data_IF_443070799644
#
_entry.id   IF_443070799644
#
_cell.length_a   1.000
_cell.length_b   1.000
_cell.length_c   1.000
_cell.angle_alpha   90.00
_cell.angle_beta   90.00
_cell.angle_gamma   90.00
#
_symmetry.space_group_name_H-M   'P 1'
#
loop_
_entity.id
_entity.type
_entity.pdbx_description
1 polymer ?
#
# COMPACT_ATOMS: atom_id res chain seq x y z
N UNK A 1 -21.79 -14.79 -18.33
CA UNK A 1 -20.07 -14.86 -18.32
C UNK A 1 -19.88 -13.38 -19.02
N UNK A 2 -18.97 -13.12 -18.28
CA UNK A 2 -18.23 -11.68 -18.71
C UNK A 2 -16.41 -11.92 -18.98
N UNK A 3 -16.52 -10.94 -19.67
CA UNK A 3 -14.89 -10.76 -20.46
C UNK A 3 -14.37 -10.22 -18.86
N UNK A 4 -12.74 -10.87 -18.51
CA UNK A 4 -12.62 -9.94 -17.39
C UNK A 4 -10.77 -9.13 -17.95
N UNK A 5 -11.21 -7.90 -18.06
CA UNK A 5 -9.67 -7.64 -18.02
C UNK A 5 -8.89 -6.79 -16.45
N UNK A 6 -8.00 -7.98 -16.04
CA UNK A 6 -6.87 -7.52 -15.43
C UNK A 6 -6.39 -6.52 -14.64
N UNK A 7 -5.92 -5.77 -14.21
CA UNK A 7 -5.17 -4.58 -13.64
C UNK A 7 -4.02 -4.43 -12.67
N UNK A 8 -3.00 -5.01 -12.60
CA UNK A 8 -1.70 -5.05 -12.20
C UNK A 8 -0.97 -3.21 -11.63
N UNK A 9 -1.11 -2.72 -10.41
CA UNK A 9 -0.23 -1.67 -10.13
C UNK A 9 0.76 -1.58 -9.53
N UNK A 10 1.86 -1.64 -10.28
CA UNK A 10 2.93 -1.97 -9.78
C UNK A 10 3.25 -0.20 -8.87
N UNK A 11 3.56 0.13 -7.28
CA UNK A 11 3.53 1.02 -6.81
C UNK A 11 4.99 0.56 -5.70
N UNK A 12 5.46 -0.11 -6.07
CA UNK A 12 6.81 -0.68 -5.45
C UNK A 12 6.73 -1.82 -4.84
N UNK A 13 5.60 -2.52 -4.48
CA UNK A 13 5.63 -3.75 -3.37
C UNK A 13 6.93 -4.61 -3.44
N UNK A 14 7.48 -4.67 -4.54
CA UNK A 14 8.68 -5.48 -4.69
C UNK A 14 8.29 -6.91 -4.96
N UNK A 15 7.21 -7.12 -5.38
CA UNK A 15 6.28 -8.61 -5.88
C UNK A 15 6.20 -8.58 -7.40
N UNK A 16 6.62 -10.34 -7.40
CA UNK A 16 6.46 -10.25 -8.84
C UNK A 16 5.45 -10.23 -9.74
N UNK A 17 5.17 -8.85 -9.98
CA UNK A 17 4.22 -8.58 -11.15
C UNK A 17 4.01 -9.21 -12.18
N UNK A 18 5.32 -10.10 -12.55
CA UNK A 18 5.16 -11.38 -13.35
C UNK A 18 4.14 -12.43 -13.50
N UNK A 19 4.32 -13.23 -11.79
CA UNK A 19 3.37 -13.92 -11.63
C UNK A 19 2.44 -13.61 -11.46
N UNK A 20 1.82 -12.49 -11.07
CA UNK A 20 0.50 -12.01 -10.67
C UNK A 20 0.04 -11.87 -12.76
N UNK A 21 0.22 -11.63 -13.20
CA UNK A 21 -0.35 -11.22 -14.95
C UNK A 21 -0.31 -13.31 -15.39
N UNK A 22 0.61 -13.68 -15.03
CA UNK A 22 0.17 -15.07 -15.41
C UNK A 22 -0.71 -15.78 -14.87
N UNK A 23 -1.01 -15.82 -13.86
CA UNK A 23 -1.54 -16.04 -12.91
C UNK A 23 -3.27 -15.61 -13.40
N UNK A 24 -3.64 -13.99 -13.23
CA UNK A 24 -4.30 -13.64 -14.09
C UNK A 24 -5.09 -13.91 -15.33
N UNK A 25 -4.27 -14.36 -16.29
CA UNK A 25 -4.16 -14.87 -17.32
C UNK A 25 -4.39 -16.91 -17.77
N UNK A 26 -3.89 -17.47 -16.94
CA UNK A 26 -4.40 -18.75 -16.39
C UNK A 26 -5.69 -18.46 -16.03
N UNK A 27 -6.07 -17.44 -14.91
CA UNK A 27 -7.58 -17.79 -14.50
C UNK A 27 -8.67 -17.60 -15.57
N UNK A 28 -8.19 -17.12 -16.70
CA UNK A 28 -9.32 -16.68 -17.46
C UNK A 28 -9.23 -14.95 -17.77
N UNK A 29 -8.25 -14.41 -17.44
CA UNK A 29 -8.81 -12.42 -17.34
C UNK A 29 -8.24 -12.90 -19.37
N UNK A 30 -9.10 -11.84 -20.23
CA UNK A 30 -8.99 -12.07 -21.98
C UNK A 30 -7.67 -10.91 -21.73
N UNK A 31 -7.33 -9.29 -21.34
CA UNK A 31 -5.99 -8.94 -21.12
C UNK A 31 -5.94 -8.73 -19.61
N UNK A 32 -4.36 -8.83 -19.58
CA UNK A 32 -3.96 -7.83 -18.43
C UNK A 32 -3.02 -6.91 -18.55
N UNK A 33 -3.35 -5.53 -17.87
CA UNK A 33 -2.67 -4.58 -17.70
C UNK A 33 -1.56 -4.36 -16.43
N UNK A 34 -0.20 -4.18 -17.07
CA UNK A 34 0.42 -3.97 -15.59
C UNK A 34 1.32 -2.89 -15.62
N UNK A 35 0.78 -1.84 -14.72
CA UNK A 35 1.26 -0.48 -15.29
C UNK A 35 2.25 0.14 -13.67
N UNK A 36 3.39 0.13 -14.51
CA UNK A 36 4.40 0.90 -13.15
C UNK A 36 3.83 2.24 -13.36
N UNK A 37 3.44 2.72 -11.43
CA UNK A 37 2.55 3.96 -11.31
C UNK A 37 3.60 4.16 -10.02
N UNK A 38 5.12 3.97 -9.86
CA UNK A 38 6.13 4.10 -8.25
C UNK A 38 5.99 5.99 -8.44
N UNK A 39 6.39 6.31 -9.92
CA UNK A 39 6.37 7.69 -10.14
C UNK A 39 5.47 8.87 -9.72
N UNK A 40 4.27 8.48 -10.24
CA UNK A 40 3.07 9.01 -10.12
C UNK A 40 3.02 8.67 -8.32
N UNK A 41 3.09 7.69 -8.16
CA UNK A 41 2.47 7.12 -6.55
C UNK A 41 3.45 8.63 -5.66
N UNK A 42 4.74 8.23 -5.49
CA UNK A 42 5.80 9.20 -4.97
C UNK A 42 4.82 10.72 -5.03
N UNK A 43 4.70 11.33 -6.36
CA UNK A 43 4.71 12.84 -6.41
C UNK A 43 3.66 13.24 -6.74
N UNK A 44 2.19 12.41 -6.76
CA UNK A 44 1.21 13.25 -6.83
C UNK A 44 -0.04 12.79 -6.11
N UNK A 45 0.65 11.98 -4.55
CA UNK A 45 -0.05 11.08 -3.55
C UNK A 45 1.07 11.38 -1.97
N UNK A 46 2.25 10.72 -2.54
CA UNK A 46 3.00 11.08 -0.92
C UNK A 46 3.46 12.17 -0.72
N UNK A 47 4.10 12.95 -1.68
CA UNK A 47 4.44 14.32 -1.56
C UNK A 47 3.77 15.34 -1.36
N UNK A 48 2.42 15.33 -1.88
CA UNK A 48 1.11 16.06 -1.02
C UNK A 48 1.22 15.63 0.09
N UNK A 49 0.77 14.33 0.16
CA UNK A 49 0.31 14.59 1.62
C UNK A 49 1.23 14.70 2.89
N UNK A 50 2.73 14.45 2.49
CA UNK A 50 3.60 14.82 3.47
C UNK A 50 3.46 16.78 3.69
N UNK A 51 3.12 17.08 2.68
CA UNK A 51 3.28 18.91 2.43
C UNK A 51 1.56 19.15 2.98
N UNK A 52 1.03 18.26 2.99
CA UNK A 52 -0.43 19.14 4.03
C UNK A 52 0.18 18.43 5.41
N UNK A 53 1.27 17.94 5.63
CA UNK A 53 1.52 16.78 7.41
C UNK A 53 -0.12 16.05 7.67
N UNK A 54 -0.30 15.85 6.61
CA UNK A 54 -1.19 14.59 6.54
C UNK A 54 -0.89 13.12 7.64
N UNK A 55 -1.58 12.63 8.34
CA UNK A 55 -0.69 11.56 9.31
C UNK A 55 -1.84 11.22 10.36
N UNK A 56 -1.96 9.92 10.15
CA UNK A 56 -3.07 9.59 11.09
C UNK A 56 -3.09 9.07 11.96
N UNK A 57 -3.87 10.09 13.44
CA UNK A 57 -3.53 9.75 15.16
C UNK A 57 -1.89 10.56 15.41
N UNK A 58 -1.26 11.10 14.49
CA UNK A 58 0.58 11.39 15.11
C UNK A 58 1.19 10.40 14.65
N UNK A 59 0.68 9.20 14.06
CA UNK A 59 1.88 7.90 13.89
C UNK A 59 1.70 7.62 12.46
N UNK A 60 0.58 7.05 11.62
CA UNK A 60 0.47 6.17 11.00
C UNK A 60 0.69 7.27 9.47
N UNK A 61 1.43 6.86 8.68
CA UNK A 61 1.31 7.97 6.91
C UNK A 61 1.26 7.14 6.10
N UNK A 62 0.00 6.47 6.61
CA UNK A 62 -1.44 6.43 5.66
C UNK A 62 -0.95 6.00 4.44
N UNK A 63 -0.30 5.42 4.36
CA UNK A 63 0.85 4.64 2.98
C UNK A 63 -0.53 3.28 2.33
N UNK A 64 -0.97 2.72 2.65
CA UNK A 64 -2.22 2.18 2.31
C UNK A 64 -3.67 2.63 1.86
N UNK A 65 -3.68 3.67 2.36
CA UNK A 65 -4.62 4.99 2.07
C UNK A 65 -4.85 5.89 1.17
N UNK A 66 -3.35 6.47 0.43
CA UNK A 66 -3.35 7.05 -0.91
C UNK A 66 -2.87 5.68 -1.55
N UNK A 67 -2.45 4.71 -1.75
CA UNK A 67 -2.16 3.89 -3.06
C UNK A 67 -3.78 3.46 -3.37
N UNK A 68 -4.67 3.02 -2.43
CA UNK A 68 -5.73 2.74 -3.33
C UNK A 68 -6.59 3.69 -4.40
N UNK A 69 -6.78 4.89 -4.09
CA UNK A 69 -6.92 5.39 -4.76
C UNK A 69 -6.46 5.77 -6.25
N UNK A 70 -4.92 6.00 -6.10
CA UNK A 70 -3.73 5.61 -7.33
C UNK A 70 -4.17 4.14 -8.08
N UNK A 71 -4.48 3.28 -7.40
CA UNK A 71 -4.83 1.87 -7.75
C UNK A 71 -6.28 1.63 -9.20
N UNK A 72 -7.29 2.61 -7.92
CA UNK A 72 -8.51 3.13 -8.55
C UNK A 72 -8.32 3.73 -9.83
N UNK A 73 -7.57 5.02 -9.61
CA UNK A 73 -7.74 5.84 -11.21
C UNK A 73 -7.14 4.62 -11.99
N UNK A 74 -6.21 4.42 -11.77
CA UNK A 74 -5.36 3.40 -12.82
C UNK A 74 -6.62 2.15 -13.46
N UNK A 75 -7.39 1.63 -12.79
CA UNK A 75 -8.21 0.95 -13.10
C UNK A 75 -9.18 1.54 -13.81
N UNK A 76 -9.99 3.17 -13.43
CA UNK A 76 -10.79 3.69 -14.26
C UNK A 76 -10.34 4.15 -15.32
N UNK A 77 -8.66 3.83 -15.47
CA UNK A 77 -7.85 4.69 -17.09
C UNK A 77 -7.83 3.30 -17.80
N UNK A 78 -7.87 1.77 -17.44
CA UNK A 78 -8.02 0.82 -18.04
C UNK A 78 -9.45 0.83 -18.55
N UNK A 79 -10.96 0.36 -17.73
CA UNK A 79 -11.93 0.62 -17.90
C UNK A 79 -12.68 1.82 -19.34
N UNK A 80 -11.95 2.66 -19.46
CA UNK A 80 -11.99 3.98 -20.40
C UNK A 80 -11.35 3.63 -21.50
N UNK A 81 -10.07 2.48 -21.68
CA UNK A 81 -9.60 1.93 -22.34
C UNK A 81 -9.81 0.89 -23.37
N UNK A 82 -10.66 0.18 -22.54
CA UNK A 82 -10.90 -1.37 -22.91
C UNK A 82 -12.92 -0.88 -23.46
N UNK A 83 -13.35 0.07 -22.83
CA UNK A 83 -14.51 0.54 -22.97
C UNK A 83 -15.53 -0.75 -22.22
N UNK A 84 -14.68 -0.49 -20.70
CA UNK A 84 -15.57 -1.90 -20.00
C UNK A 84 -16.96 -1.07 -19.60
N UNK A 85 -17.62 -2.32 -19.25
CA UNK A 85 -18.98 -1.81 -18.21
C UNK A 85 -19.47 -0.98 -16.73
N UNK A 86 -17.76 -2.17 -16.44
CA UNK A 86 -17.70 -2.17 -14.37
C UNK A 86 -16.54 -2.38 -14.55
N UNK A 87 -16.08 -2.35 -12.79
CA UNK A 87 -15.02 -2.44 -12.28
C UNK A 87 -15.01 -3.28 -11.22
N UNK A 88 -14.09 -4.04 -10.60
CA UNK A 88 -13.93 -5.13 -9.66
C UNK A 88 -13.06 -4.70 -8.90
N UNK A 89 -13.24 -4.50 -7.36
CA UNK A 89 -12.61 -4.80 -6.59
C UNK A 89 -12.44 -6.78 -5.86
N UNK A 90 -11.89 -6.92 -4.94
CA UNK A 90 -11.68 -7.65 -3.77
C UNK A 90 -11.60 -7.23 -2.49
N UNK A 91 -11.55 -6.19 -1.79
CA UNK A 91 -11.41 -6.11 -1.09
C UNK A 91 -12.62 -6.39 -0.11
N UNK A 92 -12.61 -6.77 1.65
CA UNK A 92 -13.62 -6.90 2.33
C UNK A 92 -14.29 -6.09 2.31
N UNK A 93 -15.96 -6.44 2.71
CA UNK A 93 -17.10 -5.52 2.72
C UNK A 93 -17.04 -4.68 4.23
N UNK A 94 -15.98 -5.01 5.09
CA UNK A 94 -15.83 -4.03 6.63
C UNK A 94 -15.09 -3.41 6.66
N UNK A 95 -13.77 -3.32 5.24
CA UNK A 95 -12.77 -2.59 5.73
C UNK A 95 -12.54 -1.26 4.74
N UNK A 96 -11.67 -0.34 5.59
CA UNK A 96 -11.42 0.77 5.26
C UNK A 96 -11.29 0.97 3.21
N UNK A 97 -10.33 0.07 2.73
CA UNK A 97 -10.43 -0.35 1.68
C UNK A 97 -10.93 -0.28 0.58
N UNK A 98 -12.27 -0.85 0.49
CA UNK A 98 -13.64 -1.30 -0.58
C UNK A 98 -13.88 0.21 -0.15
N UNK A 99 -13.67 1.25 1.10
CA UNK A 99 -14.57 2.42 1.03
C UNK A 99 -13.42 3.47 -0.02
N UNK A 100 -12.33 3.21 -0.08
CA UNK A 100 -11.04 3.73 -0.76
C UNK A 100 -11.34 3.39 -2.48
N UNK A 101 -11.33 2.70 -2.51
CA UNK A 101 -11.98 2.00 -4.02
C UNK A 101 -12.98 2.72 -4.22
N UNK A 102 -14.36 2.57 -3.67
CA UNK A 102 -15.51 2.57 -4.24
C UNK A 102 -15.88 4.53 -4.47
N UNK A 103 -15.25 5.05 -3.24
CA UNK A 103 -15.53 6.60 -3.28
C UNK A 103 -14.23 7.39 -4.61
N UNK A 104 -13.05 6.53 -4.91
CA UNK A 104 -12.45 7.24 -6.02
C UNK A 104 -13.12 6.61 -7.54
N UNK A 105 -13.75 5.54 -7.40
CA UNK A 105 -14.22 5.18 -8.59
C UNK A 105 -15.66 6.26 -8.68
N UNK A 106 -16.54 6.33 -7.99
CA UNK A 106 -17.66 7.42 -8.03
C UNK A 106 -17.55 8.71 -8.57
N UNK A 107 -16.38 9.34 -7.56
CA UNK A 107 -15.34 10.67 -8.39
C UNK A 107 -15.13 10.57 -9.41
N UNK A 108 -14.55 9.46 -10.17
CA UNK A 108 -14.28 9.47 -11.61
C UNK A 108 -15.04 9.01 -12.69
N UNK A 109 -15.82 8.08 -12.12
CA UNK A 109 -16.89 7.56 -13.54
C UNK A 109 -18.13 7.69 -12.13
N UNK A 110 -18.86 8.60 -12.04
CA UNK A 110 -20.01 8.46 -11.38
C UNK A 110 -21.03 7.62 -11.44
N UNK A 111 -20.90 7.02 -12.67
CA UNK A 111 -22.25 6.03 -13.04
C UNK A 111 -21.94 4.28 -13.43
N UNK A 112 -20.62 4.61 -13.01
CA UNK A 112 -19.74 2.96 -12.91
C UNK A 112 -20.48 2.17 -12.09
N UNK A 113 -20.61 0.74 -12.99
CA UNK A 113 -21.16 -0.56 -11.91
C UNK A 113 -19.95 -0.63 -11.18
N UNK A 114 -20.09 -1.38 -10.08
CA UNK A 114 -19.25 -1.62 -9.01
C UNK A 114 -19.46 -2.60 -9.21
N UNK A 115 -18.73 -4.02 -9.32
CA UNK A 115 -18.74 -5.18 -8.83
C UNK A 115 -18.00 -5.62 -7.33
N UNK A 116 -18.21 -5.84 -5.93
CA UNK A 116 -17.83 -5.97 -4.68
C UNK A 116 -18.68 -7.14 -3.78
N UNK A 117 -17.83 -8.27 -4.28
CA UNK A 117 -18.77 -9.59 -4.18
C UNK A 117 -18.76 -9.94 -3.02
N UNK A 118 -17.60 -8.98 -1.77
CA UNK A 118 -17.89 -9.43 -0.15
C UNK A 118 -18.88 -8.66 0.06
N UNK A 119 -19.57 -7.61 -0.57
CA UNK A 119 -21.43 -6.96 -0.16
C UNK A 119 -22.02 -7.75 -0.52
N UNK A 120 -22.14 -8.86 -1.44
CA UNK A 120 -23.31 -9.45 -2.06
C UNK A 120 -23.54 -10.43 -1.24
N UNK A 121 -24.71 -10.15 0.02
CA UNK A 121 -25.46 -11.15 0.45
C UNK A 121 -25.62 -12.78 -0.13
N UNK A 122 -25.08 -12.82 -1.64
CA UNK A 122 -25.11 -14.35 -1.97
C UNK A 122 -24.11 -14.70 -1.82
N UNK A 123 -22.65 -14.00 -1.79
CA UNK A 123 -21.01 -14.52 -1.77
C UNK A 123 -21.34 -15.88 -0.74
N UNK A 124 -20.86 -16.32 -0.21
CA UNK A 124 -20.31 -17.52 0.47
C UNK A 124 -18.69 -17.95 0.36
N UNK A 125 -18.09 -17.60 -0.75
CA UNK A 125 -16.73 -17.91 -0.09
C UNK A 125 -15.80 -16.33 1.03
N UNK A 126 -16.57 -16.97 2.06
CA UNK A 126 -16.83 -16.03 3.32
C UNK A 126 -15.46 -16.28 4.53
N UNK A 127 -14.52 -17.21 4.19
CA UNK A 127 -14.01 -17.90 5.15
C UNK A 127 -12.85 -18.12 4.07
N UNK A 128 -11.31 -18.83 4.41
CA UNK A 128 -10.39 -18.71 3.75
C UNK A 128 -10.11 -20.30 3.71
N UNK A 129 -10.59 -21.35 4.40
CA UNK A 129 -11.12 -22.76 3.85
C UNK A 129 -12.08 -22.53 2.64
N UNK A 130 -13.36 -21.97 2.59
CA UNK A 130 -13.72 -22.08 1.50
C UNK A 130 -13.46 -21.39 0.36
N UNK A 131 -12.64 -20.61 0.43
CA UNK A 131 -11.55 -19.65 -0.95
C UNK A 131 -10.79 -21.13 -1.26
N UNK A 132 -10.02 -21.95 -0.26
CA UNK A 132 -9.14 -22.66 -0.92
C UNK A 132 -9.87 -24.24 -1.28
N UNK A 133 -10.90 -24.27 -0.97
CA UNK A 133 -11.54 -24.82 -1.51
C UNK A 133 -12.51 -25.03 -3.17
N UNK A 134 -12.69 -23.79 -3.27
CA UNK A 134 -13.12 -23.48 -4.37
C UNK A 134 -11.81 -22.82 -5.39
N UNK A 135 -11.14 -22.69 -5.21
CA UNK A 135 -9.47 -22.46 -5.65
C UNK A 135 -9.06 -24.07 -6.38
N UNK A 136 -9.27 -24.83 -5.52
CA UNK A 136 -9.03 -26.57 -5.79
C UNK A 136 -10.31 -26.99 -6.82
N UNK A 137 -11.02 -26.64 -6.93
CA UNK A 137 -12.53 -27.10 -7.36
C UNK A 137 -12.11 -26.72 -8.86
N UNK A 138 -11.83 -25.11 -9.15
CA UNK A 138 -11.96 -24.27 -10.37
C UNK A 138 -10.25 -24.49 -11.19
N UNK A 139 -9.11 -25.64 -10.36
CA UNK A 139 -7.73 -25.82 -10.87
C UNK A 139 -7.17 -24.42 -10.54
N UNK A 140 -7.60 -23.68 -9.91
CA UNK A 140 -6.73 -22.05 -9.41
C UNK A 140 -5.41 -22.39 -8.37
N UNK A 141 -4.41 -22.41 -9.17
CA UNK A 141 -3.18 -22.58 -8.01
C UNK A 141 -2.73 -21.18 -7.26
N UNK A 142 -3.14 -21.80 -6.01
CA UNK A 142 -3.11 -20.75 -4.73
C UNK A 142 -1.24 -21.49 -3.93
N UNK A 143 -0.44 -20.28 -4.16
CA UNK A 143 0.91 -21.00 -3.30
C UNK A 143 0.48 -21.14 -1.72
N UNK A 144 0.84 -22.46 -1.29
CA UNK A 144 0.25 -22.58 -0.09
C UNK A 144 1.51 -22.45 0.62
N UNK A 145 1.71 -20.84 0.88
CA UNK A 145 2.84 -20.80 1.98
C UNK A 145 2.61 -20.77 3.05
N UNK A 146 3.94 -21.72 3.99
CA UNK A 146 3.15 -21.77 5.25
C UNK A 146 2.82 -19.84 5.96
N UNK A 147 1.47 -20.60 6.31
CA UNK A 147 0.88 -19.76 6.99
C UNK A 147 1.62 -18.49 7.47
N UNK A 148 1.88 -17.33 7.26
CA UNK A 148 1.93 -16.40 8.14
C UNK A 148 1.18 -15.89 8.99
N UNK A 149 1.30 -15.69 9.86
CA UNK A 149 0.29 -15.28 11.11
C UNK A 149 -0.55 -14.19 11.04
N UNK A 150 -0.56 -13.37 10.07
CA UNK A 150 -0.93 -12.02 9.55
C UNK A 150 -0.44 -11.82 8.58
N UNK A 151 -1.30 -10.88 7.91
CA UNK A 151 -1.87 -9.81 6.85
C UNK A 151 -0.14 -9.08 6.28
N UNK A 152 -0.17 -8.56 5.25
CA UNK A 152 0.60 -8.01 4.82
C UNK A 152 0.57 -7.13 3.72
N UNK A 153 0.78 -5.51 3.63
CA UNK A 153 0.40 -5.04 2.39
C UNK A 153 1.85 -4.04 1.95
N UNK A 154 2.28 -3.92 0.82
CA UNK A 154 3.44 -3.18 0.52
C UNK A 154 3.60 -2.16 -0.52
N UNK A 155 4.01 -1.38 -0.47
CA UNK A 155 4.31 0.21 -1.41
C UNK A 155 5.30 0.60 -1.10
N UNK A 156 6.00 1.90 -2.17
CA UNK A 156 7.16 2.49 -1.94
C UNK A 156 7.31 2.81 -0.71
N UNK A 157 6.06 4.05 0.12
CA UNK A 157 6.01 4.38 1.15
C UNK A 157 6.22 3.64 2.35
N UNK A 158 5.58 2.27 2.67
CA UNK A 158 5.60 1.45 3.62
C UNK A 158 5.41 -0.20 3.36
N UNK A 159 5.64 -0.90 4.91
CA UNK A 159 4.73 -1.87 4.88
C UNK A 159 4.11 -2.04 5.48
N UNK A 160 2.43 -2.47 5.97
CA UNK A 160 1.62 -2.70 6.81
C UNK A 160 1.33 -3.76 7.35
N UNK A 161 1.53 -4.44 8.44
CA UNK A 161 0.93 -5.76 9.20
C UNK A 161 -0.19 -5.61 9.68
N UNK A 162 -1.09 -6.36 9.77
CA UNK A 162 -2.32 -6.36 10.58
C UNK A 162 -3.09 -8.10 10.35
N UNK A 163 -3.91 -8.16 11.68
CA UNK A 163 -4.35 -9.40 11.97
C UNK A 163 -3.86 -10.55 12.44
N UNK A 164 -4.19 -11.68 12.71
CA UNK A 164 -3.28 -13.32 12.96
C UNK A 164 -3.16 -12.78 15.15
N UNK A 165 -1.90 -13.46 14.67
CA UNK A 165 -1.31 -12.91 16.30
C UNK A 165 -0.97 -11.32 16.63
N UNK A 166 -1.70 -10.21 15.56
CA UNK A 166 -1.32 -9.45 16.03
C UNK A 166 -3.00 -8.68 16.49
N UNK A 167 -3.65 -9.48 16.53
CA UNK A 167 -4.85 -9.09 16.93
C UNK A 167 -5.20 -8.84 18.77
N UNK A 168 -4.45 -9.84 19.11
CA UNK A 168 -3.64 -9.74 20.46
C UNK A 168 -2.92 -8.54 20.87
N UNK A 169 -3.72 -7.65 21.84
CA UNK A 169 -2.89 -6.41 21.90
C UNK A 169 -1.79 -6.68 22.72
N UNK A 170 -1.39 -7.87 23.14
CA UNK A 170 -0.37 -8.11 24.04
C UNK A 170 0.69 -9.15 23.77
N UNK A 171 0.41 -9.48 22.71
CA UNK A 171 1.47 -10.25 21.20
C UNK A 171 2.72 -9.49 20.89
N UNK A 172 3.90 -9.47 21.21
CA UNK A 172 5.06 -8.48 20.47
C UNK A 172 4.90 -9.46 19.13
N UNK A 173 4.94 -7.64 18.45
CA UNK A 173 5.04 -8.27 17.00
C UNK A 173 6.69 -9.20 16.81
N UNK A 174 6.36 -10.71 16.08
CA UNK A 174 7.68 -11.39 15.53
C UNK A 174 8.71 -10.15 15.17
N UNK A 175 10.21 -10.45 15.73
CA UNK A 175 11.06 -9.91 14.88
C UNK A 175 11.15 -10.45 13.42
N UNK A 176 10.91 -11.33 12.84
CA UNK A 176 11.06 -11.59 11.61
C UNK A 176 9.67 -11.21 10.63
N UNK A 177 9.31 -10.32 11.31
CA UNK A 177 8.15 -9.39 10.39
C UNK A 177 8.40 -8.11 10.18
N UNK A 178 9.46 -7.98 10.33
CA UNK A 178 10.16 -6.49 9.70
C UNK A 178 10.84 -6.96 8.58
N UNK A 179 10.73 -6.40 7.63
CA UNK A 179 11.39 -6.36 5.98
C UNK A 179 12.34 -5.16 5.59
N UNK A 180 11.73 -3.82 6.00
CA UNK A 180 12.12 -3.11 5.78
C UNK A 180 13.81 -2.24 6.37
N UNK A 181 13.35 -2.48 7.88
CA UNK A 181 13.87 -1.78 8.59
C UNK A 181 14.81 -3.08 9.77
N UNK A 182 16.18 -3.00 10.12
CA UNK A 182 16.90 -3.85 10.56
C UNK A 182 16.57 -3.65 12.26
N UNK A 183 16.99 -4.23 13.20
CA UNK A 183 16.14 -4.22 14.70
C UNK A 183 16.59 -2.98 15.33
N UNK A 184 15.91 -2.17 15.69
CA UNK A 184 16.66 -0.87 16.39
C UNK A 184 18.03 -1.25 17.17
N UNK A 185 17.87 -2.11 17.90
CA UNK A 185 19.15 -2.51 18.90
C UNK A 185 19.94 -3.46 18.14
N UNK A 186 19.95 -3.30 16.62
CA UNK A 186 21.17 -3.51 16.27
C UNK A 186 21.37 -2.42 15.10
N UNK A 187 20.98 -1.31 14.82
CA UNK A 187 21.50 -0.63 14.29
C UNK A 187 22.43 0.54 14.37
N UNK A 188 23.57 0.49 13.50
CA UNK A 188 24.24 1.47 13.79
C UNK A 188 24.69 2.20 14.94
N UNK A 189 25.42 1.89 15.96
CA UNK A 189 26.33 3.12 16.68
C UNK A 189 26.83 4.54 16.66
N UNK A 190 26.92 5.02 15.17
CA UNK A 190 27.36 5.90 14.69
C UNK A 190 26.04 6.80 13.65
N UNK A 191 25.82 7.92 14.11
CA UNK A 191 25.18 8.71 13.24
C UNK A 191 25.09 8.32 12.25
N UNK A 192 24.41 8.50 10.91
CA UNK A 192 24.16 8.70 10.08
C UNK A 192 23.19 10.29 9.48
N UNK A 193 23.83 11.08 8.93
CA UNK A 193 23.95 11.95 8.10
C UNK A 193 23.20 11.69 7.09
N UNK A 194 21.68 12.58 6.72
CA UNK A 194 21.61 12.95 5.49
C UNK A 194 21.05 13.88 5.11
N UNK A 195 21.35 15.01 3.66
CA UNK A 195 20.96 16.40 3.34
C UNK A 195 19.97 15.70 2.16
N UNK A 196 18.58 16.52 2.36
CA UNK A 196 17.72 16.64 1.75
C UNK A 196 17.41 17.86 0.85
N UNK A 197 17.69 18.30 -0.18
CA UNK A 197 17.01 19.58 -0.43
C UNK A 197 15.55 19.78 -1.25
N UNK A 198 15.14 20.60 -0.63
CA UNK A 198 13.77 20.91 -0.88
C UNK A 198 13.23 21.78 -2.01
N UNK A 199 12.38 22.31 -3.07
CA UNK A 199 12.21 23.07 -4.10
C UNK A 199 10.46 23.31 -3.74
N UNK A 200 10.03 24.63 -3.33
CA UNK A 200 8.65 24.71 -3.03
C UNK A 200 8.10 23.59 -1.91
N UNK A 201 8.66 23.20 -0.91
CA UNK A 201 8.35 22.20 -0.32
C UNK A 201 8.20 20.58 -0.75
N UNK A 202 8.60 20.36 -1.95
CA UNK A 202 8.96 19.20 -2.59
C UNK A 202 10.41 18.98 -2.61
N UNK A 203 10.70 17.45 -2.04
CA UNK A 203 12.31 16.83 -1.86
C UNK A 203 12.67 15.95 -3.46
N UNK A 204 13.61 16.76 -4.05
CA UNK A 204 14.08 16.62 -5.17
C UNK A 204 15.65 16.11 -5.40
N UNK A 205 16.45 15.90 -4.06
CA UNK A 205 17.69 15.70 -4.00
C UNK A 205 17.86 15.06 -2.22
N UNK A 206 18.80 13.88 -2.57
CA UNK A 206 19.31 13.32 -1.43
C UNK A 206 21.04 13.20 -1.45
N UNK A 207 21.47 13.76 -0.48
CA UNK A 207 23.15 14.30 -0.52
C UNK A 207 24.06 14.89 -1.78
N UNK A 208 22.90 16.15 -2.22
CA UNK A 208 23.38 16.65 -3.60
C UNK A 208 23.00 15.55 -4.60
N UNK A 209 22.37 14.98 -4.81
CA UNK A 209 22.19 14.01 -5.77
C UNK A 209 20.53 14.00 -6.14
N UNK A 210 20.34 14.74 -7.35
CA UNK A 210 19.02 15.16 -7.97
C UNK A 210 18.60 13.44 -8.38
N UNK A 211 17.03 13.19 -7.62
CA UNK A 211 16.60 12.14 -7.91
C UNK A 211 15.22 12.25 -8.54
N UNK A 212 14.88 10.66 -9.25
CA UNK A 212 13.13 11.18 -9.40
C UNK A 212 12.41 11.07 -8.16
N UNK A 213 10.95 11.17 -8.02
CA UNK A 213 10.34 10.74 -6.96
C UNK A 213 10.71 9.49 -5.88
N UNK A 214 10.44 8.51 -7.07
CA UNK A 214 10.15 6.84 -6.55
C UNK A 214 11.47 6.91 -5.92
N UNK A 215 12.85 7.24 -6.60
CA UNK A 215 14.30 6.58 -6.33
C UNK A 215 14.69 7.87 -5.32
N UNK A 216 13.78 8.74 -5.09
CA UNK A 216 14.27 9.63 -3.54
C UNK A 216 13.71 8.23 -2.71
N UNK A 217 12.55 8.40 -2.30
CA UNK A 217 11.92 7.69 -1.82
C UNK A 217 12.56 5.98 -1.47
N UNK A 218 12.77 5.40 -2.58
CA UNK A 218 13.61 4.34 -2.61
C UNK A 218 14.49 4.69 -1.72
N UNK A 219 15.77 5.16 -2.00
CA UNK A 219 16.61 5.98 -0.84
C UNK A 219 16.72 6.27 0.13
N UNK A 220 15.65 6.86 0.63
CA UNK A 220 15.45 7.22 1.99
C UNK A 220 14.39 5.89 3.06
N UNK A 221 14.35 4.96 2.12
CA UNK A 221 13.70 3.46 2.95
C UNK A 221 15.02 2.55 3.07
N UNK A 222 15.87 2.68 2.39
CA UNK A 222 17.33 2.52 2.24
C UNK A 222 17.87 2.86 3.31
N UNK A 223 18.22 4.13 3.54
CA UNK A 223 18.43 4.72 4.58
C UNK A 223 18.05 4.78 5.63
N UNK A 224 17.21 4.76 6.25
CA UNK A 224 16.19 4.91 7.32
C UNK A 224 16.33 3.17 7.42
N UNK A 225 15.75 2.34 6.49
CA UNK A 225 15.76 0.59 7.06
C UNK A 225 16.83 0.11 7.56
N UNK A 226 18.83 0.96 7.23
CA UNK A 226 19.87 0.51 7.30
C UNK A 226 19.68 1.42 8.74
N UNK A 227 19.58 2.06 9.63
CA UNK A 227 19.39 2.76 10.72
C UNK A 227 18.20 2.29 11.95
N UNK A 228 17.43 1.12 11.44
CA UNK A 228 16.52 1.00 12.42
C UNK A 228 15.29 2.03 12.47
N UNK A 229 14.83 2.91 11.48
CA UNK A 229 13.72 3.87 11.63
C UNK A 229 12.50 3.32 10.90
N UNK A 230 11.39 3.67 11.84
CA UNK A 230 10.04 4.08 11.18
C UNK A 230 9.33 2.68 11.05
N UNK A 231 9.21 2.03 12.45
CA UNK A 231 8.70 1.17 12.85
C UNK A 231 7.63 2.12 13.87
N UNK A 232 5.91 1.33 13.34
CA UNK A 232 5.24 1.67 14.16
C UNK A 232 4.31 0.88 14.91
N UNK A 233 3.49 0.62 16.11
CA UNK A 233 2.18 -0.22 16.31
C UNK A 233 1.91 0.56 17.41
N UNK A 234 0.60 0.12 16.41
CA UNK A 234 -0.55 1.13 17.00
C UNK A 234 -1.81 0.07 16.56
N UNK A 235 -3.08 0.85 17.47
CA UNK A 235 -4.41 0.67 17.55
C UNK A 235 -5.03 1.58 16.74
N UNK A 236 -5.54 1.80 16.05
CA UNK A 236 -6.46 2.75 14.91
C UNK A 236 -7.82 2.14 14.75
N UNK A 237 -8.65 3.48 14.47
CA UNK A 237 -9.78 3.11 13.65
C UNK A 237 -10.62 2.60 12.66
N UNK A 238 -11.17 1.77 12.26
CA UNK A 238 -11.89 1.36 10.74
C UNK A 238 -12.78 2.20 10.68
N UNK A 239 -13.13 2.99 9.74
CA UNK A 239 -13.97 3.49 9.36
C UNK A 239 -15.62 3.25 9.74
N UNK A 240 -15.64 1.49 9.50
CA UNK A 240 -16.83 1.48 10.43
C UNK A 240 -16.69 1.64 11.83
N UNK A 241 -16.27 2.13 12.55
CA UNK A 241 -16.00 2.21 13.57
C UNK A 241 -15.34 1.34 14.69
N UNK A 242 -14.73 0.24 14.25
CA UNK A 242 -13.71 -0.78 14.56
C UNK A 242 -12.31 -0.45 15.06
N UNK A 243 -11.93 -0.66 16.21
CA UNK A 243 -10.60 -0.69 16.65
C UNK A 243 -9.94 -1.99 15.76
N UNK A 244 -8.71 -2.00 15.47
CA UNK A 244 -7.96 -2.82 14.80
C UNK A 244 -6.37 -2.43 15.06
N UNK A 245 -5.33 -3.49 15.21
CA UNK A 245 -4.04 -2.92 15.45
C UNK A 245 -3.43 -3.16 14.32
N UNK A 246 -2.62 -1.92 14.04
CA UNK A 246 -1.43 -2.42 12.54
C UNK A 246 -0.11 -2.41 12.99
N UNK A 247 0.63 -2.79 12.39
CA UNK A 247 2.28 -2.72 12.62
C UNK A 247 2.41 -2.52 11.37
N UNK A 248 3.60 -1.33 11.46
CA UNK A 248 3.96 -0.38 9.97
C UNK A 248 5.46 -0.47 10.23
N UNK A 249 6.43 -0.34 8.69
CA UNK A 249 7.83 0.00 8.39
C UNK A 249 7.43 1.32 7.54
N UNK A 250 7.88 2.23 8.14
CA UNK A 250 7.80 3.64 6.96
C UNK A 250 9.23 4.05 6.98
N UNK A 251 10.27 3.52 6.71
CA UNK A 251 11.55 4.25 6.84
C UNK A 251 12.24 6.02 6.32
N UNK A 252 11.70 6.08 5.33
CA UNK A 252 11.97 6.61 4.58
C UNK A 252 10.63 7.93 4.30
N UNK A 253 9.42 7.47 4.81
CA UNK A 253 8.18 8.26 4.92
C UNK A 253 8.90 9.56 6.42
N UNK A 254 9.79 8.59 7.16
CA UNK A 254 9.76 8.85 8.55
C UNK A 254 10.56 9.92 8.48
N UNK A 255 11.78 9.83 7.90
CA UNK A 255 12.79 10.91 7.22
C UNK A 255 12.49 12.06 6.84
N UNK A 256 11.78 11.47 5.77
CA UNK A 256 11.06 12.58 4.83
C UNK A 256 10.02 13.51 5.73
N UNK A 257 9.34 13.41 6.93
CA UNK A 257 8.65 14.06 7.07
C UNK A 257 8.89 15.11 8.26
N UNK A 258 10.45 14.45 9.11
CA UNK A 258 11.14 14.65 10.14
C UNK A 258 12.24 15.96 9.11
N UNK A 259 12.35 15.88 8.02
CA UNK A 259 13.04 17.04 7.31
C UNK A 259 12.21 17.87 6.60
N UNK A 260 10.77 17.54 6.76
CA UNK A 260 10.05 18.95 5.89
C UNK A 260 9.71 19.66 7.08
N UNK A 261 9.18 19.21 8.06
CA UNK A 261 8.75 19.79 9.60
C UNK A 261 9.79 20.58 9.86
N UNK A 262 10.95 20.01 9.73
CA UNK A 262 12.14 21.46 10.38
C UNK A 262 12.11 22.27 8.86
N UNK A 263 12.00 22.37 7.60
CA UNK A 263 12.35 23.61 6.69
C UNK A 263 10.49 24.18 6.94
N UNK A 264 9.90 23.21 7.10
CA UNK A 264 8.55 24.73 7.70
C UNK A 264 8.63 24.96 9.14
N UNK A 265 9.24 24.64 9.65
CA UNK A 265 9.83 25.42 11.06
C UNK A 265 10.57 26.75 11.01
N UNK A 266 11.26 26.94 9.92
CA UNK A 266 12.28 28.44 9.29
C UNK A 266 11.29 29.05 7.95
N UNK A 267 10.80 28.48 7.41
CA UNK A 267 9.90 29.04 6.16
C UNK A 267 8.60 29.28 6.54
N UNK A 268 7.66 28.96 7.45
CA UNK A 268 6.38 29.52 7.62
C UNK A 268 6.65 30.43 8.93
N UNK A 269 5.37 31.22 9.14
CA UNK A 269 4.79 31.84 10.03
C UNK A 269 4.10 30.82 10.95
#
# INVERSE_FOLDING_TARGET
>A
NADVVAFIADIGQMEETTEAKEKALKTGACAVYCEDMREEFARDFVFPMMQANAMYEGWYLMGTSVARPLIAKGQIDVLRRENADAVAHGATGKGNDQVRFELTYYALEPNVTIIAPWRDPKWDLISRTKMIDYAKQHGIAVPVTAAKPYSSDRNLLHISFEGGILEDPWAEPPADMFLLSVDPAKAPNTATYVEIDFEQGIPVAVDGKRLSPAELMATLNKLGGANGIGRVDMVENRFVGMKSRGVYETPGGTILYAAHRAVESITMD
#
